data_IF_170674054163
#
_entry.id   IF_170674054163
#
_cell.length_a   1.000
_cell.length_b   1.000
_cell.length_c   1.000
_cell.angle_alpha   90.00
_cell.angle_beta   90.00
_cell.angle_gamma   90.00
#
_symmetry.space_group_name_H-M   'P 1'
#
loop_
_entity.id
_entity.type
_entity.pdbx_description
1 polymer ?
#
# COMPACT_ATOMS: atom_id res chain seq x y z
N UNK A 1 -3.41 -3.62 7.99
CA UNK A 1 -4.21 -5.15 7.82
C UNK A 1 -3.93 -6.05 7.76
N UNK A 2 -2.61 -6.67 7.60
CA UNK A 2 -1.34 -8.12 8.31
C UNK A 2 -1.81 -8.29 9.42
N UNK A 3 -1.46 -7.09 10.54
CA UNK A 3 -1.01 -7.05 11.74
C UNK A 3 -2.80 -7.14 12.57
N UNK A 4 -3.28 -6.70 12.21
CA UNK A 4 -4.72 -6.69 12.29
C UNK A 4 -5.33 -8.31 12.52
N UNK A 5 -5.42 -8.59 11.59
CA UNK A 5 -5.72 -10.28 11.15
C UNK A 5 -4.51 -11.21 12.41
N UNK A 6 -3.48 -10.83 12.47
CA UNK A 6 -2.88 -11.36 13.13
C UNK A 6 -3.31 -11.10 14.76
N UNK A 7 -3.36 -10.13 15.30
CA UNK A 7 -3.88 -9.73 16.67
C UNK A 7 -5.21 -10.58 16.90
N UNK A 8 -6.33 -10.29 15.73
CA UNK A 8 -7.68 -10.71 15.85
C UNK A 8 -7.59 -12.30 15.45
N UNK A 9 -6.69 -13.10 15.56
CA UNK A 9 -6.30 -14.61 15.44
C UNK A 9 -6.57 -15.52 14.26
N UNK A 10 -7.27 -14.41 13.58
CA UNK A 10 -8.25 -15.37 12.53
C UNK A 10 -7.27 -16.55 11.99
N UNK A 11 -8.16 -17.07 11.17
CA UNK A 11 -7.49 -18.63 10.26
C UNK A 11 -6.44 -18.31 9.36
N UNK A 12 -6.24 -17.26 8.57
CA UNK A 12 -5.32 -16.66 8.13
C UNK A 12 -4.52 -15.66 8.53
N UNK A 13 -4.50 -14.78 9.65
CA UNK A 13 -4.00 -14.60 10.75
C UNK A 13 -2.93 -15.69 11.37
N UNK A 14 -3.27 -16.68 11.80
CA UNK A 14 -2.76 -17.75 12.38
C UNK A 14 -1.01 -18.19 11.23
N UNK A 15 -1.95 -18.50 10.07
CA UNK A 15 -0.77 -18.76 9.25
C UNK A 15 0.12 -17.74 9.05
N UNK A 16 -0.07 -16.82 8.27
CA UNK A 16 0.90 -15.84 8.53
C UNK A 16 1.98 -15.38 9.83
N UNK A 17 1.11 -15.41 11.29
CA UNK A 17 1.83 -15.17 11.96
C UNK A 17 2.96 -17.02 11.56
N UNK A 18 2.54 -17.50 11.55
CA UNK A 18 3.55 -18.94 11.65
C UNK A 18 4.74 -18.75 10.20
N UNK A 19 4.69 -17.78 9.19
CA UNK A 19 5.62 -17.68 8.15
C UNK A 19 6.52 -16.30 8.89
N UNK A 20 5.81 -15.66 9.36
CA UNK A 20 6.42 -14.58 9.54
C UNK A 20 7.32 -15.10 10.95
N UNK A 21 6.75 -15.43 11.49
CA UNK A 21 7.61 -16.24 13.36
C UNK A 21 9.18 -17.14 12.64
N UNK A 22 8.79 -17.77 11.67
CA UNK A 22 9.91 -18.27 10.75
C UNK A 22 10.59 -17.79 9.97
N UNK A 23 10.41 -16.29 9.93
CA UNK A 23 11.70 -15.80 9.21
C UNK A 23 11.29 -15.29 8.06
N UNK A 24 9.98 -16.02 7.08
CA UNK A 24 9.85 -16.13 5.98
C UNK A 24 9.05 -15.20 5.53
N UNK A 25 8.93 -14.78 4.06
CA UNK A 25 7.90 -13.63 3.67
C UNK A 25 6.44 -14.21 3.51
N UNK A 26 5.85 -13.44 3.66
CA UNK A 26 4.05 -13.98 3.63
C UNK A 26 3.65 -14.13 1.81
N UNK A 27 3.25 -14.79 1.73
CA UNK A 27 3.19 -15.38 -0.10
C UNK A 27 2.24 -14.45 -0.11
N UNK A 28 1.42 -14.49 -1.71
CA UNK A 28 0.92 -13.23 -1.85
C UNK A 28 -0.30 -14.09 -2.03
N UNK A 29 -0.37 -15.72 -2.15
CA UNK A 29 -1.67 -15.87 -1.21
C UNK A 29 -2.51 -15.58 -0.18
N UNK A 30 -1.79 -15.52 0.84
CA UNK A 30 -1.99 -15.59 2.25
C UNK A 30 -2.56 -13.96 2.36
N UNK A 31 -1.72 -12.78 1.95
CA UNK A 31 -1.84 -11.83 1.32
C UNK A 31 -3.33 -11.28 1.11
N UNK A 32 -3.53 -11.70 0.05
CA UNK A 32 -4.85 -11.88 -1.46
C UNK A 32 -5.90 -12.15 -0.30
N UNK A 33 -5.99 -13.77 0.59
CA UNK A 33 -6.77 -13.87 1.76
C UNK A 33 -7.09 -12.91 2.90
N UNK A 34 -5.78 -12.22 3.16
CA UNK A 34 -6.42 -11.66 4.31
C UNK A 34 -6.99 -9.83 3.65
N UNK A 35 -6.38 -9.46 2.32
CA UNK A 35 -7.41 -8.61 1.44
C UNK A 35 -8.99 -8.70 1.70
N UNK A 36 -9.60 -10.01 1.19
CA UNK A 36 -10.50 -10.95 0.57
C UNK A 36 -11.34 -10.27 2.35
N UNK A 37 -10.75 -11.03 3.26
CA UNK A 37 -11.33 -11.11 4.98
C UNK A 37 -11.60 -9.85 5.36
N UNK A 38 -10.64 -8.81 4.59
CA UNK A 38 -10.94 -7.08 5.28
C UNK A 38 -12.05 -6.86 4.62
N UNK A 39 -11.98 -6.89 3.35
CA UNK A 39 -12.89 -6.33 2.34
C UNK A 39 -14.58 -6.71 3.01
N UNK A 40 -14.70 -8.09 3.19
CA UNK A 40 -15.97 -8.66 3.77
C UNK A 40 -16.50 -8.32 4.91
N UNK A 41 -15.52 -7.12 5.91
CA UNK A 41 -16.01 -6.54 7.00
C UNK A 41 -17.06 -5.56 6.93
N UNK A 42 -18.20 -5.40 7.73
CA UNK A 42 -19.38 -4.41 7.69
C UNK A 42 -18.97 -2.83 7.14
N UNK A 43 -17.64 -2.79 7.94
CA UNK A 43 -17.39 -1.35 7.72
C UNK A 43 -16.99 -0.76 6.37
N UNK A 44 -16.42 -2.01 5.21
CA UNK A 44 -16.37 -2.36 4.15
C UNK A 44 -17.39 -1.68 3.15
N UNK A 45 -18.54 -1.80 3.62
CA UNK A 45 -20.20 -1.98 2.59
C UNK A 45 -20.35 -0.43 2.09
N UNK A 46 -19.57 0.41 2.54
CA UNK A 46 -19.91 1.55 2.16
C UNK A 46 -18.47 2.36 0.98
N UNK A 47 -17.61 1.27 0.63
CA UNK A 47 -16.11 1.05 -0.21
C UNK A 47 -15.14 1.09 0.78
N UNK A 48 -13.74 1.32 0.52
CA UNK A 48 -12.60 0.94 1.04
C UNK A 48 -11.04 2.16 0.56
N UNK A 49 -10.35 2.07 1.22
CA UNK A 49 -8.93 2.45 0.67
C UNK A 49 -8.12 1.24 0.87
N UNK A 50 -7.65 0.74 -0.24
CA UNK A 50 -6.43 -0.14 0.17
C UNK A 50 -5.09 0.68 -0.07
N UNK A 51 -4.33 0.73 1.05
CA UNK A 51 -2.98 0.87 1.34
C UNK A 51 -1.72 0.66 1.41
N UNK A 52 -1.24 -0.03 0.48
CA UNK A 52 0.62 -0.65 0.46
C UNK A 52 -0.12 -2.45 -0.30
N UNK A 53 -1.07 -2.09 -0.79
CA UNK A 53 -1.57 -3.50 -1.40
C UNK A 53 -2.87 -3.16 -2.75
N UNK A 54 -2.25 -3.22 -3.76
CA UNK A 54 -1.40 -3.87 -4.59
C UNK A 54 0.07 -3.87 -4.60
N UNK A 55 1.18 -4.28 -4.53
CA UNK A 55 2.42 -4.27 -4.46
C UNK A 55 3.63 -4.58 -5.73
N UNK A 56 2.42 -5.94 -6.61
CA UNK A 56 2.94 -6.67 -7.67
C UNK A 56 1.55 -6.93 -8.54
N UNK A 57 2.27 -6.64 -10.09
CA UNK A 57 1.21 -7.32 -11.30
C UNK A 57 0.37 -8.27 -11.11
N UNK A 58 0.91 -8.90 -10.33
CA UNK A 58 -0.08 -10.71 -10.24
C UNK A 58 -1.03 -10.08 -8.88
N UNK A 59 -0.78 -9.62 -8.09
CA UNK A 59 -1.43 -9.05 -6.62
C UNK A 59 -2.10 -8.42 -7.56
N UNK A 60 -2.41 -6.81 -8.25
CA UNK A 60 -3.24 -6.47 -8.86
C UNK A 60 -4.50 -7.55 -9.89
N UNK A 61 -3.91 -8.37 -10.64
CA UNK A 61 -4.60 -9.26 -11.28
C UNK A 61 -5.68 -10.11 -9.85
N UNK A 62 -4.65 -10.52 -9.26
CA UNK A 62 -5.81 -11.00 -7.85
C UNK A 62 -6.42 -10.42 -7.59
N UNK A 63 -6.78 -9.28 -6.93
CA UNK A 63 -7.77 -7.88 -7.07
C UNK A 63 -8.77 -7.99 -8.03
N UNK A 64 -8.54 -7.87 -8.75
CA UNK A 64 -9.27 -7.88 -10.23
C UNK A 64 -10.43 -8.58 -9.96
N UNK A 65 -9.91 -9.75 -9.78
CA UNK A 65 -10.65 -11.33 -9.75
C UNK A 65 -11.74 -11.20 -8.39
N UNK A 66 -10.76 -11.21 -7.17
CA UNK A 66 -11.75 -11.19 -6.04
C UNK A 66 -12.90 -10.05 -5.99
N UNK A 67 -12.51 -8.87 -6.99
CA UNK A 67 -13.27 -7.65 -6.70
C UNK A 67 -14.77 -7.98 -7.54
N UNK A 68 -14.17 -8.75 -8.66
CA UNK A 68 -15.19 -9.36 -9.47
C UNK A 68 -16.40 -10.36 -8.96
N UNK A 69 -15.52 -11.34 -8.08
CA UNK A 69 -16.16 -12.31 -7.39
C UNK A 69 -17.30 -11.77 -6.22
N UNK A 70 -17.21 -10.50 -5.59
CA UNK A 70 -17.84 -9.86 -4.71
C UNK A 70 -18.77 -8.76 -5.22
N UNK A 71 -19.08 -8.90 -6.27
CA UNK A 71 -19.80 -8.18 -6.87
C UNK A 71 -19.63 -6.55 -7.02
N UNK A 72 -18.31 -6.00 -6.49
CA UNK A 72 -17.55 -4.88 -6.50
C UNK A 72 -16.40 -4.47 -7.48
N UNK A 73 -16.25 -3.21 -7.91
CA UNK A 73 -15.29 -2.54 -9.16
C UNK A 73 -14.30 -1.81 -7.97
N UNK A 74 -13.04 -1.50 -8.87
CA UNK A 74 -12.31 -0.55 -8.20
C UNK A 74 -12.52 0.62 -8.68
N UNK A 75 -12.83 1.66 -8.41
CA UNK A 75 -13.47 3.42 -8.76
C UNK A 75 -11.76 3.67 -9.13
N UNK A 76 -10.45 3.50 -8.82
CA UNK A 76 -9.65 4.29 -8.92
C UNK A 76 -7.89 3.99 -8.25
N UNK A 77 -7.26 4.37 -8.83
CA UNK A 77 -5.96 4.31 -8.30
C UNK A 77 -5.02 4.86 -8.43
N UNK A 78 -4.98 5.73 -7.17
CA UNK A 78 -4.51 7.34 -6.50
C UNK A 78 -2.31 6.70 -7.11
N UNK A 79 -1.89 7.56 -7.67
CA UNK A 79 -0.36 7.39 -7.76
C UNK A 79 0.03 8.92 -7.76
N UNK A 80 0.77 8.65 -6.28
CA UNK A 80 0.92 9.89 -5.86
C UNK A 80 2.83 10.01 -6.47
N UNK A 81 2.80 11.22 -7.48
CA UNK A 81 4.26 10.91 -8.74
C UNK A 81 5.12 12.22 -7.40
N UNK A 82 6.36 11.47 -6.75
CA UNK A 82 7.02 12.22 -5.86
C UNK A 82 8.61 12.08 -6.22
N UNK A 83 9.52 13.10 -6.00
CA UNK A 83 11.08 12.95 -6.16
C UNK A 83 11.51 11.93 -5.86
N UNK A 84 12.46 11.28 -5.93
CA UNK A 84 12.94 10.37 -4.75
C UNK A 84 13.86 11.06 -4.07
N UNK A 85 14.44 11.76 -4.71
CA UNK A 85 16.04 12.79 -3.56
C UNK A 85 15.15 13.23 -2.36
N UNK A 86 14.23 13.75 -2.66
CA UNK A 86 13.06 14.59 -1.72
C UNK A 86 12.73 13.54 -1.16
N UNK A 87 12.40 12.26 -1.26
CA UNK A 87 11.94 10.97 -0.28
C UNK A 87 13.23 10.60 0.67
N UNK A 88 13.96 10.82 0.12
CA UNK A 88 15.70 10.29 0.75
C UNK A 88 15.62 10.90 1.91
N UNK A 89 15.45 12.85 1.46
CA UNK A 89 15.92 13.85 2.63
C UNK A 89 14.53 13.86 3.75
N UNK A 90 13.28 13.32 3.38
CA UNK A 90 11.96 13.11 4.04
C UNK A 90 12.32 12.62 4.86
N UNK A 91 12.83 11.06 4.63
CA UNK A 91 13.48 10.08 5.57
C UNK A 91 14.28 10.31 6.45
N UNK A 92 15.76 11.10 6.06
CA UNK A 92 16.54 11.47 7.03
C UNK A 92 15.88 12.69 8.37
N UNK A 93 15.01 13.23 7.52
CA UNK A 93 14.56 14.46 8.69
C UNK A 93 13.72 13.75 9.82
N UNK A 94 12.59 12.89 9.17
CA UNK A 94 11.64 11.98 10.09
C UNK A 94 12.65 10.99 11.07
N UNK A 95 13.84 10.63 10.72
CA UNK A 95 14.84 9.76 11.45
C UNK A 95 15.38 11.50 12.48
N UNK A 96 16.07 11.78 12.09
CA UNK A 96 16.51 13.53 13.08
C UNK A 96 15.55 13.68 14.31
N UNK A 97 14.19 13.77 13.94
CA UNK A 97 13.05 14.64 14.45
C UNK A 97 12.89 13.37 15.18
N UNK A 98 12.58 12.31 15.22
CA UNK A 98 12.35 10.97 16.06
C UNK A 98 13.64 10.58 17.02
N UNK A 99 14.88 10.91 16.87
CA UNK A 99 15.94 10.89 17.81
C UNK A 99 15.93 12.40 17.93
N UNK A 100 15.90 13.76 17.90
CA UNK A 100 15.36 14.78 18.79
C UNK A 100 14.49 14.66 20.09
N UNK A 101 12.98 14.15 19.35
CA UNK A 101 11.79 14.00 20.33
C UNK A 101 12.20 12.82 21.66
N UNK A 102 13.39 12.38 21.15
CA UNK A 102 13.59 11.04 22.33
C UNK A 102 12.76 9.77 22.15
N UNK A 103 12.62 9.92 20.52
CA UNK A 103 11.72 8.54 20.03
C UNK A 103 12.64 7.04 19.94
N UNK A 104 12.40 6.29 19.71
CA UNK A 104 12.98 4.73 19.15
C UNK A 104 12.76 5.24 17.36
N UNK A 105 13.77 5.28 16.77
CA UNK A 105 14.17 5.35 15.34
C UNK A 105 13.87 3.93 14.88
N UNK A 106 12.77 3.56 13.74
CA UNK A 106 12.27 1.81 13.60
C UNK A 106 13.26 1.65 12.67
N UNK A 107 13.54 -0.26 13.35
CA UNK A 107 14.89 -0.68 12.34
C UNK A 107 14.79 -0.37 11.05
N UNK A 108 13.85 -0.13 9.93
CA UNK A 108 14.12 0.11 8.99
C UNK A 108 14.27 1.24 8.29
N UNK A 109 14.69 2.19 9.00
CA UNK A 109 14.20 3.88 8.65
C UNK A 109 15.72 3.84 9.17
N UNK A 110 16.65 3.23 7.66
CA UNK A 110 17.87 3.56 7.39
C UNK A 110 18.40 3.75 5.85
N UNK A 111 19.66 4.09 5.65
CA UNK A 111 20.05 4.38 3.95
C UNK A 111 19.98 3.07 2.90
N UNK A 112 20.39 1.83 4.11
CA UNK A 112 20.61 0.55 3.06
C UNK A 112 18.89 0.59 2.88
N UNK A 113 18.48 0.04 4.05
CA UNK A 113 17.02 -0.63 4.20
C UNK A 113 16.10 0.30 3.01
N UNK A 114 16.65 2.05 3.12
CA UNK A 114 16.08 2.50 2.13
C UNK A 114 16.18 2.25 0.31
N UNK A 115 17.30 2.26 0.69
CA UNK A 115 18.18 1.87 -1.06
C UNK A 115 17.29 0.23 -1.42
N UNK A 116 17.18 -1.11 -0.27
CA UNK A 116 16.63 -2.19 -0.98
C UNK A 116 14.89 -1.71 -1.17
N UNK A 117 14.17 -0.99 -0.75
CA UNK A 117 13.22 -0.76 -1.12
C UNK A 117 12.93 0.04 -2.20
N UNK A 118 13.11 1.31 -2.49
CA UNK A 118 13.72 1.76 -4.02
C UNK A 118 13.73 0.49 -4.84
N UNK A 119 14.82 -0.09 -5.02
CA UNK A 119 14.65 -1.24 -5.65
C UNK A 119 13.78 -2.31 -6.14
N UNK A 120 13.13 -2.81 -4.79
CA UNK A 120 12.02 -3.24 -4.83
C UNK A 120 10.76 -2.98 -5.22
N UNK A 121 10.80 -1.65 -4.83
CA UNK A 121 9.91 -0.61 -5.48
C UNK A 121 10.20 -0.62 -7.33
N UNK A 122 11.33 -0.12 -7.52
CA UNK A 122 11.53 -0.01 -9.15
C UNK A 122 10.74 -1.42 -9.88
N UNK A 123 11.36 -2.76 -9.31
CA UNK A 123 10.82 -4.01 -9.82
C UNK A 123 9.81 -4.73 -9.71
N UNK A 124 9.24 -4.28 -9.19
CA UNK A 124 7.49 -5.01 -8.14
C UNK A 124 6.45 -3.96 -8.48
N UNK A 125 6.45 -2.88 -7.98
CA UNK A 125 5.50 -1.70 -7.84
C UNK A 125 5.21 -0.74 -8.83
N UNK A 126 6.77 -0.23 -9.44
CA UNK A 126 6.52 0.61 -10.54
C UNK A 126 5.88 0.15 -11.88
N UNK A 127 5.66 -0.90 -12.17
CA UNK A 127 5.13 -1.67 -13.17
C UNK A 127 3.67 -2.15 -13.15
N UNK A 128 3.05 -1.23 -11.65
CA UNK A 128 1.66 -0.81 -11.30
C UNK A 128 0.88 0.01 -11.68
N UNK A 129 1.47 1.25 -12.37
CA UNK A 129 1.71 2.55 -12.73
C UNK A 129 1.33 1.92 -14.57
N UNK A 130 1.73 1.25 -15.29
CA UNK A 130 1.37 0.72 -16.97
C UNK A 130 -0.01 -0.34 -16.45
N UNK A 131 0.17 -1.08 -15.66
CA UNK A 131 -0.85 -2.04 -16.01
C UNK A 131 -2.56 -0.83 -15.46
N UNK A 132 -2.18 0.02 -14.42
CA UNK A 132 -3.31 0.70 -13.99
C UNK A 132 -3.52 1.44 -15.59
N UNK A 133 -2.97 2.04 -15.52
CA UNK A 133 -2.54 3.13 -17.17
C UNK A 133 -3.53 2.33 -18.36
N UNK A 134 -3.42 0.61 -18.80
CA UNK A 134 -3.81 -0.37 -19.35
C UNK A 134 -5.46 -0.36 -19.02
N UNK A 135 -5.75 -0.49 -17.45
CA UNK A 135 -7.06 -0.47 -17.22
C UNK A 135 -8.13 0.63 -17.06
N UNK A 136 -7.25 1.38 -16.70
CA UNK A 136 -8.29 2.80 -17.18
C UNK A 136 -7.99 3.44 -15.69
N UNK A 137 -8.23 3.27 -14.69
CA UNK A 137 -8.12 3.23 -13.00
C UNK A 137 -7.19 4.32 -12.47
N UNK A 138 -6.00 4.53 -13.20
CA UNK A 138 -5.57 5.46 -12.95
C UNK A 138 -5.77 6.69 -12.63
N UNK A 139 -5.22 7.02 -11.93
CA UNK A 139 -5.02 8.62 -11.08
C UNK A 139 -3.85 9.49 -10.99
N UNK A 140 -3.24 9.83 -11.69
CA UNK A 140 -2.15 10.68 -11.27
C UNK A 140 -2.52 12.15 -10.81
N UNK A 141 -1.41 12.26 -9.54
CA UNK A 141 -1.42 13.27 -8.68
C UNK A 141 -0.50 13.75 -7.80
N UNK A 142 0.42 15.04 -8.29
CA UNK A 142 1.32 15.52 -7.95
C UNK A 142 1.67 15.65 -6.39
N UNK A 143 2.88 14.64 -5.84
CA UNK A 143 2.64 14.15 -4.31
C UNK A 143 4.03 15.16 -3.81
N UNK A 144 4.47 16.01 -5.10
CA UNK A 144 4.96 17.26 -4.20
C UNK A 144 4.51 18.60 -3.82
N UNK A 145 3.35 19.06 -4.08
CA UNK A 145 2.41 19.78 -3.91
C UNK A 145 2.06 20.22 -2.37
N UNK A 146 1.64 20.78 -1.83
CA UNK A 146 1.09 21.43 -0.13
C UNK A 146 0.27 19.81 -0.16
N UNK A 147 -0.07 19.76 1.18
CA UNK A 147 -0.91 18.43 1.64
C UNK A 147 -2.52 19.02 1.42
N UNK A 148 -2.69 20.43 1.10
CA UNK A 148 -3.93 20.69 0.93
C UNK A 148 -4.59 21.00 -0.44
N UNK A 149 -3.41 21.43 -1.53
CA UNK A 149 -3.48 20.97 -3.14
C UNK A 149 -4.13 19.29 -3.06
N UNK A 150 -2.57 18.50 -2.55
CA UNK A 150 -3.12 16.72 -2.50
C UNK A 150 -4.35 15.97 -2.62
N UNK A 151 -4.32 16.85 -1.09
CA UNK A 151 -5.95 16.13 -1.37
C UNK A 151 -7.18 17.03 -1.85
N UNK A 152 -6.97 18.27 -2.39
CA UNK A 152 -8.12 18.72 -3.21
C UNK A 152 -7.93 18.47 -4.43
N UNK A 153 -7.18 17.76 -4.82
CA UNK A 153 -6.80 16.81 -6.28
C UNK A 153 -7.16 15.79 -5.94
N UNK A 154 -6.87 14.85 -4.99
CA UNK A 154 -7.71 13.34 -4.78
C UNK A 154 -9.28 13.52 -4.77
N UNK A 155 -9.24 14.51 -4.17
CA UNK A 155 -11.28 14.48 -3.77
C UNK A 155 -11.59 15.06 -4.80
N UNK A 156 -10.82 16.08 -6.03
CA UNK A 156 -11.85 16.13 -7.39
C UNK A 156 -11.69 15.11 -8.31
N UNK A 157 -10.45 13.65 -8.01
CA UNK A 157 -10.55 12.85 -9.03
C UNK A 157 -11.47 12.06 -8.57
N UNK A 158 -12.03 11.72 -7.42
CA UNK A 158 -12.81 10.85 -6.82
C UNK A 158 -14.44 11.07 -6.99
N UNK A 159 -14.48 12.52 -7.12
CA UNK A 159 -15.85 13.14 -7.62
C UNK A 159 -16.53 12.81 -8.88
N UNK A 160 -17.60 12.03 -8.63
CA UNK A 160 -18.36 11.94 -9.85
C UNK A 160 -18.53 12.98 -10.68
N UNK A 161 -18.27 12.80 -12.47
CA UNK A 161 -18.59 14.32 -12.95
C UNK A 161 -20.24 14.75 -13.22
#
# INVERSE_FOLDING_TARGET
MLRAAVAAQTEVGKRAKAVMDAGQLVSDEIVNAIVSDRIDQPDCANGFILDGYPRTVPQAQALTGMLKDKHAELDAVIELKVDETALIKRMENRVAETIAAGGTVRSDDNPEAFRKRLVEYREKTAPLSDYYAGTGELKLVDGMAAMADVTAEIEKLLLPA
#
